data_IF_042251795329
#
_entry.id   IF_042251795329
#
_cell.length_a   1.000
_cell.length_b   1.000
_cell.length_c   1.000
_cell.angle_alpha   90.00
_cell.angle_beta   90.00
_cell.angle_gamma   90.00
#
_symmetry.space_group_name_H-M   'P 1'
#
loop_
_entity.id
_entity.type
_entity.pdbx_description
1 polymer ?
#
# COMPACT_ATOMS: atom_id res chain seq x y z
N UNK A 1 2.36 20.42 -7.42
CA UNK A 1 2.88 20.77 -8.77
C UNK A 1 3.83 21.67 -8.95
N UNK A 2 4.95 20.97 -9.55
CA UNK A 2 6.43 21.71 -10.13
C UNK A 2 6.22 22.93 -9.85
N UNK A 3 7.32 23.41 -9.57
CA UNK A 3 7.65 25.33 -9.84
C UNK A 3 7.14 26.34 -9.28
N UNK A 4 5.55 25.38 -8.59
CA UNK A 4 5.03 26.05 -7.33
C UNK A 4 5.86 27.22 -6.35
N UNK A 5 6.06 26.40 -5.83
CA UNK A 5 7.12 26.55 -4.37
C UNK A 5 8.29 27.80 -5.13
N UNK A 6 9.10 27.69 -5.79
CA UNK A 6 9.44 28.15 -6.75
C UNK A 6 9.33 29.64 -6.80
N UNK A 7 8.34 29.62 -7.66
CA UNK A 7 7.28 31.33 -8.15
C UNK A 7 6.60 31.59 -6.62
N UNK A 8 6.83 30.73 -5.48
CA UNK A 8 6.22 31.72 -4.24
C UNK A 8 7.78 31.98 -3.91
N UNK A 9 9.00 31.64 -4.27
CA UNK A 9 10.10 32.04 -3.71
C UNK A 9 10.30 30.87 -2.50
N UNK A 10 9.90 30.14 -2.23
CA UNK A 10 10.03 29.13 -1.52
C UNK A 10 10.42 27.50 -1.83
N UNK A 11 11.11 27.48 -3.08
CA UNK A 11 12.20 26.86 -3.66
C UNK A 11 13.35 25.91 -2.12
N UNK A 12 13.97 25.19 -2.18
CA UNK A 12 14.77 24.39 -0.98
C UNK A 12 15.88 25.65 -1.23
N UNK A 13 16.83 26.05 -2.15
CA UNK A 13 17.41 26.38 -2.77
C UNK A 13 17.49 27.60 -1.58
N UNK A 14 16.18 28.30 -1.93
CA UNK A 14 16.47 29.78 -1.20
C UNK A 14 16.17 29.71 0.23
N UNK A 15 15.26 28.52 0.92
CA UNK A 15 14.76 28.69 2.14
C UNK A 15 15.72 27.93 3.12
N UNK A 16 16.17 27.26 2.48
CA UNK A 16 17.75 26.54 3.24
C UNK A 16 18.70 27.72 4.01
N UNK A 17 18.93 28.81 2.79
CA UNK A 17 19.48 29.90 3.47
C UNK A 17 19.39 30.52 4.62
N UNK A 18 18.14 30.31 4.64
CA UNK A 18 17.00 31.17 6.29
C UNK A 18 17.40 29.91 7.02
N UNK A 19 16.63 28.65 6.94
CA UNK A 19 17.00 27.64 7.94
C UNK A 19 17.96 26.94 7.17
N UNK A 20 19.23 26.35 7.86
CA UNK A 20 20.23 25.28 7.32
C UNK A 20 20.05 24.12 7.79
N UNK A 21 18.99 23.83 9.21
CA UNK A 21 18.31 22.74 9.96
C UNK A 21 17.24 22.11 9.33
N UNK A 22 16.56 23.13 7.91
CA UNK A 22 15.09 22.46 7.47
C UNK A 22 15.40 20.93 6.60
N UNK A 23 14.19 20.45 7.18
CA UNK A 23 13.69 18.83 5.94
C UNK A 23 13.08 19.90 5.26
N UNK A 24 13.57 20.01 4.17
CA UNK A 24 12.60 20.18 2.74
C UNK A 24 12.26 18.97 2.14
N UNK A 25 10.89 18.92 2.22
CA UNK A 25 9.90 17.85 1.87
C UNK A 25 9.51 18.17 0.25
N UNK A 26 9.58 17.21 -1.12
CA UNK A 26 8.83 17.39 -1.81
C UNK A 26 8.32 16.01 -2.60
N UNK A 27 6.75 16.21 -2.59
CA UNK A 27 6.32 14.64 -3.16
C UNK A 27 6.03 15.40 -5.25
N UNK A 28 6.00 14.31 -5.42
CA UNK A 28 5.53 14.39 -7.55
C UNK A 28 4.87 13.22 -7.89
N UNK A 29 4.18 13.68 -9.37
CA UNK A 29 3.71 12.49 -10.12
C UNK A 29 5.16 11.81 -10.33
N UNK A 30 5.94 12.22 -11.20
CA UNK A 30 7.20 11.40 -12.06
C UNK A 30 8.20 12.07 -11.62
N UNK A 31 8.59 12.94 -10.74
CA UNK A 31 10.07 13.40 -10.15
C UNK A 31 10.21 14.68 -10.93
N UNK A 32 11.07 15.44 -10.16
CA UNK A 32 11.25 17.00 -10.44
C UNK A 32 12.45 17.27 -11.74
N UNK A 33 13.06 16.16 -12.05
CA UNK A 33 13.62 16.13 -12.93
C UNK A 33 13.24 15.57 -14.16
N UNK A 34 12.02 15.35 -14.42
CA UNK A 34 11.71 13.64 -15.21
C UNK A 34 11.27 14.94 -16.55
N UNK A 35 11.17 14.53 -17.78
CA UNK A 35 10.78 15.03 -18.61
C UNK A 35 9.10 15.07 -18.87
N UNK A 36 8.50 14.53 -17.73
CA UNK A 36 6.75 14.45 -17.64
C UNK A 36 6.61 15.01 -16.45
N UNK A 37 7.44 15.66 -15.54
CA UNK A 37 7.16 16.47 -14.65
C UNK A 37 5.93 17.22 -14.59
N UNK A 38 5.53 17.56 -15.69
CA UNK A 38 4.27 18.68 -15.57
C UNK A 38 2.92 18.05 -16.02
N UNK A 39 2.91 16.32 -16.22
CA UNK A 39 2.15 15.30 -16.26
C UNK A 39 1.51 15.53 -15.00
N UNK A 40 -0.36 14.91 -15.03
CA UNK A 40 -0.64 14.98 -13.67
C UNK A 40 -0.45 13.86 -12.87
N UNK A 41 0.18 13.68 -12.05
CA UNK A 41 0.74 12.51 -10.81
C UNK A 41 -0.73 12.10 -10.41
N UNK A 42 -1.52 11.11 -10.39
CA UNK A 42 -2.62 10.51 -9.96
C UNK A 42 -2.54 8.99 -9.24
N UNK A 43 -3.00 8.59 -8.58
CA UNK A 43 -2.61 7.22 -8.25
C UNK A 43 -3.11 5.95 -9.69
N UNK A 44 -4.08 6.19 -10.19
CA UNK A 44 -4.24 5.33 -11.02
C UNK A 44 -3.76 5.43 -12.34
N UNK A 45 -3.55 6.60 -12.74
CA UNK A 45 -2.24 7.19 -13.84
C UNK A 45 -1.08 6.59 -13.54
N UNK A 46 -0.47 6.62 -12.99
CA UNK A 46 0.66 6.11 -11.95
C UNK A 46 0.72 4.49 -12.43
N UNK A 47 -0.23 3.77 -11.74
CA UNK A 47 -0.29 2.55 -11.83
C UNK A 47 -0.52 1.82 -13.52
N UNK A 48 -1.14 2.59 -13.83
CA UNK A 48 -1.27 2.32 -15.42
C UNK A 48 0.03 2.22 -16.54
N UNK A 49 0.62 3.51 -16.10
CA UNK A 49 2.60 3.86 -16.61
C UNK A 49 3.68 3.06 -15.94
N UNK A 50 3.31 2.60 -15.06
CA UNK A 50 4.64 1.77 -14.42
C UNK A 50 4.45 0.47 -13.95
N UNK A 51 3.29 0.04 -14.95
CA UNK A 51 2.95 -1.31 -15.05
C UNK A 51 1.97 -2.70 -14.69
N UNK A 52 2.34 -1.56 -12.91
CA UNK A 52 1.19 -2.10 -12.12
C UNK A 52 -0.10 -2.59 -12.46
N UNK A 53 -0.94 -1.99 -13.31
CA UNK A 53 -2.22 -2.30 -13.63
C UNK A 53 -1.88 -3.86 -14.18
N UNK A 54 -1.01 -3.42 -15.41
CA UNK A 54 -0.57 -4.84 -16.46
C UNK A 54 -0.06 -6.35 -16.00
N UNK A 55 0.20 -5.89 -14.49
CA UNK A 55 0.79 -7.36 -14.10
C UNK A 55 -0.39 -8.10 -13.25
N UNK A 56 -1.41 -7.10 -12.51
CA UNK A 56 -2.36 -7.45 -11.96
C UNK A 56 -3.59 -8.17 -12.70
N UNK A 57 -4.34 -9.12 -12.09
CA UNK A 57 -5.68 -10.03 -12.80
C UNK A 57 -5.18 -11.18 -13.47
N UNK A 58 -5.86 -11.87 -14.30
CA UNK A 58 -5.73 -12.84 -14.92
C UNK A 58 -5.08 -12.65 -16.50
N UNK A 59 -5.11 -13.31 -17.34
CA UNK A 59 -4.23 -13.21 -18.42
C UNK A 59 -5.78 -12.66 -19.80
N UNK A 60 -6.74 -13.49 -19.41
CA UNK A 60 -7.95 -13.60 -20.10
C UNK A 60 -8.65 -12.30 -20.06
N UNK A 61 -8.29 -11.98 -18.20
CA UNK A 61 -9.31 -10.60 -18.24
C UNK A 61 -8.28 -9.26 -18.43
N UNK A 62 -9.25 -7.90 -18.75
CA UNK A 62 -8.53 -6.47 -19.04
C UNK A 62 -7.47 -6.40 -17.47
N UNK A 63 -6.54 -5.31 -18.13
CA UNK A 63 -5.60 -4.93 -16.57
C UNK A 63 -6.02 -4.56 -15.73
N UNK A 64 -5.94 -4.93 -14.73
CA UNK A 64 -6.25 -4.90 -13.28
C UNK A 64 -5.58 -4.05 -12.24
N UNK A 65 -6.26 -2.13 -12.01
CA UNK A 65 -6.10 -1.61 -11.14
C UNK A 65 -5.56 -2.21 -9.43
N UNK A 66 -4.91 -1.94 -8.83
CA UNK A 66 -5.13 -2.31 -6.89
C UNK A 66 -6.69 -1.63 -6.61
N UNK A 67 -7.10 -2.02 -5.72
CA UNK A 67 -8.42 -1.50 -5.63
C UNK A 67 -8.29 -0.10 -4.32
N UNK A 68 -7.14 0.11 -4.29
CA UNK A 68 -7.10 1.54 -3.20
C UNK A 68 -5.65 2.14 -4.16
N UNK A 69 -5.40 3.33 -3.27
CA UNK A 69 -4.66 4.21 -3.64
C UNK A 69 -2.90 3.75 -3.46
N UNK A 70 -2.41 2.95 -3.94
CA UNK A 70 -2.03 2.03 -3.46
C UNK A 70 -0.32 2.61 -3.42
N UNK A 71 -0.15 3.15 -4.97
CA UNK A 71 0.91 4.18 -4.77
C UNK A 71 0.96 5.59 -3.88
N UNK A 72 0.16 6.38 -3.85
CA UNK A 72 -0.25 7.35 -3.08
C UNK A 72 0.22 7.00 -1.69
N UNK A 73 -0.29 5.72 -0.93
CA UNK A 73 -0.05 5.13 0.16
C UNK A 73 1.37 5.03 0.44
N UNK A 74 1.92 4.07 -0.75
CA UNK A 74 3.55 3.58 -0.32
C UNK A 74 4.35 4.56 -0.81
N UNK A 75 4.31 5.80 -1.86
CA UNK A 75 5.02 7.13 -1.87
C UNK A 75 4.65 7.59 -0.51
N UNK A 76 3.62 8.13 0.34
CA UNK A 76 3.58 8.71 1.38
C UNK A 76 4.27 8.42 3.10
N UNK A 77 4.68 6.67 2.54
CA UNK A 77 5.32 5.88 3.91
C UNK A 77 7.04 6.11 3.06
N UNK A 78 7.74 5.95 2.11
CA UNK A 78 8.61 6.32 1.90
C UNK A 78 9.29 7.86 1.84
N UNK A 79 8.19 8.53 2.20
CA UNK A 79 8.60 9.83 2.11
C UNK A 79 8.71 10.16 3.81
N UNK A 80 7.64 9.65 4.46
CA UNK A 80 7.90 9.18 6.10
C UNK A 80 9.05 9.07 6.14
N UNK A 81 9.73 7.87 5.82
CA UNK A 81 10.92 6.84 5.79
C UNK A 81 12.35 7.79 5.49
N UNK A 82 11.82 8.49 4.81
CA UNK A 82 12.81 9.69 4.31
C UNK A 82 13.12 10.68 5.03
N UNK A 83 11.96 11.61 5.33
CA UNK A 83 12.30 12.47 6.59
C UNK A 83 12.76 12.08 8.24
N UNK A 84 12.52 10.69 8.23
CA UNK A 84 13.18 10.39 9.68
C UNK A 84 14.71 10.10 9.48
N UNK A 85 15.05 9.46 7.99
CA UNK A 85 16.37 9.41 7.94
C UNK A 85 17.14 10.48 7.90
N UNK A 86 16.48 11.84 7.32
CA UNK A 86 16.93 13.03 7.28
C UNK A 86 16.70 13.57 8.66
N UNK A 87 16.41 13.16 9.38
CA UNK A 87 16.16 13.81 10.91
C UNK A 87 17.56 13.20 11.92
N UNK A 88 17.97 12.01 11.18
CA UNK A 88 18.74 11.04 11.98
C UNK A 88 20.18 11.75 11.53
N UNK A 89 20.07 12.52 9.84
CA UNK A 89 21.59 13.03 9.26
C UNK A 89 21.33 13.42 10.10
N UNK A 90 20.70 14.88 10.20
CA UNK A 90 20.39 15.84 10.76
C UNK A 90 21.21 16.06 11.74
N UNK A 91 20.56 14.66 13.01
CA UNK A 91 21.27 15.08 14.34
C UNK A 91 22.82 14.69 14.66
N UNK A 92 23.39 14.54 13.73
CA UNK A 92 24.94 14.04 13.08
C UNK A 92 25.68 15.15 12.69
N UNK A 93 25.14 15.85 11.91
CA UNK A 93 25.59 17.26 10.93
C UNK A 93 25.76 18.24 11.20
N UNK A 94 23.98 18.25 12.13
CA UNK A 94 23.36 19.84 12.08
C UNK A 94 22.71 20.37 11.24
N UNK A 95 22.78 20.11 10.15
CA UNK A 95 22.44 20.42 8.69
C UNK A 95 20.93 19.52 8.42
N UNK A 96 20.08 20.32 7.67
CA UNK A 96 18.61 19.56 7.05
C UNK A 96 19.27 19.60 5.25
N UNK A 97 18.26 18.44 5.12
CA UNK A 97 18.58 18.31 3.79
C UNK A 97 16.77 18.24 2.80
N UNK A 98 16.97 18.19 1.67
CA UNK A 98 16.09 17.82 0.63
C UNK A 98 15.61 16.53 0.66
N UNK A 99 14.35 16.18 1.15
CA UNK A 99 14.04 14.53 0.18
C UNK A 99 13.34 14.70 -0.50
N UNK A 100 13.15 13.95 -1.70
CA UNK A 100 12.16 14.01 -2.44
C UNK A 100 11.62 12.34 -2.96
N UNK A 101 10.57 12.47 -3.18
CA UNK A 101 9.52 11.25 -3.58
C UNK A 101 8.64 11.50 -4.82
N UNK A 102 8.59 10.73 -5.64
CA UNK A 102 7.43 10.38 -6.77
C UNK A 102 6.95 8.92 -6.85
N UNK A 103 5.68 9.40 -7.33
CA UNK A 103 4.84 8.14 -7.34
C UNK A 103 5.36 7.24 -8.39
N UNK A 104 5.87 7.75 -9.65
CA UNK A 104 6.37 6.41 -10.25
C UNK A 104 7.66 5.55 -9.88
N UNK A 105 8.60 6.49 -8.48
CA UNK A 105 9.76 5.60 -8.20
C UNK A 105 8.96 4.66 -7.17
N UNK A 106 7.97 5.37 -6.91
CA UNK A 106 6.92 4.26 -5.33
C UNK A 106 6.32 3.56 -5.92
N UNK A 107 5.91 3.43 -7.23
CA UNK A 107 4.92 2.38 -8.19
C UNK A 107 5.98 1.43 -8.42
N UNK A 108 7.32 1.56 -9.16
CA UNK A 108 8.74 0.76 -9.67
C UNK A 108 8.71 -0.28 -8.13
N UNK A 109 8.99 0.74 -6.82
CA UNK A 109 9.51 0.04 -5.87
C UNK A 109 8.17 -0.75 -5.80
N UNK A 110 7.00 -0.84 -5.68
CA UNK A 110 6.41 -1.69 -4.97
C UNK A 110 6.44 -2.55 -6.01
N UNK A 111 6.63 -2.61 -7.22
CA UNK A 111 7.15 -3.98 -8.37
C UNK A 111 8.37 -4.69 -8.78
N UNK A 112 9.42 -4.40 -7.44
CA UNK A 112 10.99 -4.47 -7.19
C UNK A 112 11.46 -5.44 -8.06
N UNK A 113 10.52 -7.03 -7.57
CA UNK A 113 10.54 -8.28 -8.15
C UNK A 113 10.47 -8.50 -9.79
N UNK A 114 9.19 -7.94 -9.98
CA UNK A 114 9.03 -8.40 -11.65
C UNK A 114 9.50 -7.46 -12.15
N UNK A 115 9.68 -6.26 -12.15
CA UNK A 115 10.86 -5.41 -11.99
C UNK A 115 11.87 -5.76 -12.99
N UNK A 116 12.85 -6.67 -11.51
CA UNK A 116 13.95 -6.78 -11.64
C UNK A 116 14.13 -8.03 -12.99
N UNK A 117 13.24 -9.36 -12.62
CA UNK A 117 13.16 -9.99 -13.54
C UNK A 117 12.99 -9.37 -15.24
N UNK A 118 11.86 -8.26 -15.29
CA UNK A 118 11.64 -7.97 -16.73
C UNK A 118 13.47 -7.46 -17.25
N UNK A 119 13.80 -6.61 -16.41
CA UNK A 119 15.18 -5.91 -16.59
C UNK A 119 16.30 -6.53 -16.76
N UNK A 120 16.49 -8.18 -16.56
CA UNK A 120 17.59 -8.82 -16.55
C UNK A 120 16.74 -10.23 -17.83
N UNK A 121 16.04 -9.92 -18.66
CA UNK A 121 15.44 -10.84 -20.01
C UNK A 121 14.58 -11.61 -19.33
N UNK A 122 13.64 -11.49 -18.33
CA UNK A 122 12.90 -12.87 -18.21
C UNK A 122 12.02 -12.12 -18.82
N UNK A 123 11.01 -13.20 -19.43
CA UNK A 123 9.71 -13.12 -20.31
C UNK A 123 8.58 -14.03 -19.27
N UNK A 124 7.94 -13.10 -18.39
CA UNK A 124 6.61 -13.99 -17.68
C UNK A 124 5.02 -13.22 -18.11
N UNK A 125 4.30 -13.75 -18.20
CA UNK A 125 3.51 -13.52 -18.53
C UNK A 125 2.18 -13.69 -17.25
N UNK A 126 0.93 -13.56 -17.19
CA UNK A 126 -0.06 -13.66 -16.63
C UNK A 126 -0.55 -14.96 -16.48
N UNK A 127 -0.95 -15.56 -15.58
CA UNK A 127 -2.17 -16.80 -16.07
C UNK A 127 -3.13 -16.74 -16.18
N UNK A 128 -4.08 -17.19 -17.03
CA UNK A 128 -5.49 -17.69 -17.74
C UNK A 128 -5.76 -18.77 -16.37
N UNK A 129 -5.43 -19.06 -15.18
CA UNK A 129 -5.97 -19.93 -14.53
C UNK A 129 -5.76 -19.16 -13.00
N UNK A 130 -6.39 -20.07 -11.92
CA UNK A 130 -6.07 -18.95 -10.46
C UNK A 130 -5.14 -18.92 -9.89
N UNK A 131 -4.51 -18.83 -10.69
CA UNK A 131 -2.43 -18.31 -10.08
C UNK A 131 -2.89 -16.68 -10.07
N UNK A 132 -2.30 -16.07 -8.92
CA UNK A 132 -2.03 -14.88 -8.65
C UNK A 132 -0.96 -13.95 -9.02
N UNK A 133 0.19 -14.62 -9.29
CA UNK A 133 1.35 -14.50 -10.05
C UNK A 133 1.95 -14.83 -10.88
N UNK A 134 3.01 -13.95 -11.20
CA UNK A 134 3.69 -14.10 -12.75
C UNK A 134 4.66 -14.69 -12.43
N UNK A 135 5.37 -15.47 -11.06
CA UNK A 135 6.50 -16.24 -10.60
C UNK A 135 6.45 -17.07 -9.84
N UNK A 136 5.35 -17.40 -8.85
CA UNK A 136 5.24 -18.04 -7.84
C UNK A 136 4.74 -19.23 -8.51
N UNK A 137 5.11 -20.45 -7.79
CA UNK A 137 5.10 -21.58 -8.14
C UNK A 137 3.62 -21.93 -7.29
N UNK A 138 2.63 -22.68 -8.09
CA UNK A 138 1.56 -23.66 -8.12
C UNK A 138 1.36 -24.14 -6.41
N UNK A 139 0.79 -24.03 -5.62
CA UNK A 139 -0.71 -23.35 -5.71
C UNK A 139 -0.50 -22.03 -5.79
N UNK A 140 0.17 -20.92 -5.75
CA UNK A 140 0.14 -19.64 -5.54
C UNK A 140 -0.87 -18.62 -5.90
N UNK A 141 -2.30 -18.36 -5.74
CA UNK A 141 -3.72 -18.60 -6.47
C UNK A 141 -4.97 -18.14 -6.05
N UNK A 142 -5.54 -18.04 -5.69
CA UNK A 142 -7.25 -17.60 -5.63
C UNK A 142 -7.82 -18.43 -6.76
N UNK A 143 -8.83 -19.28 -5.45
CA UNK A 143 -9.52 -20.55 -6.46
C UNK A 143 -11.09 -20.10 -5.64
N UNK A 144 -12.16 -19.97 -6.77
CA UNK A 144 -13.79 -20.33 -6.44
C UNK A 144 -13.65 -21.58 -5.46
N UNK A 145 -14.64 -21.15 -4.38
CA UNK A 145 -15.28 -22.11 -4.04
C UNK A 145 -17.00 -22.52 -4.39
N UNK A 146 -17.52 -23.85 -3.56
CA UNK A 146 -19.08 -23.17 -3.80
C UNK A 146 -19.55 -21.80 -3.79
N UNK A 147 -19.49 -21.12 -2.62
CA UNK A 147 -20.10 -20.33 -1.94
C UNK A 147 -18.96 -18.85 -2.26
N UNK A 148 -17.74 -19.04 -2.75
CA UNK A 148 -17.27 -17.76 -2.06
C UNK A 148 -15.44 -17.97 -2.87
N UNK A 149 -14.31 -17.47 -2.22
CA UNK A 149 -12.85 -17.71 -2.93
C UNK A 149 -12.35 -18.05 -1.84
N UNK A 150 -11.22 -18.86 -1.78
CA UNK A 150 -10.04 -19.09 -0.91
C UNK A 150 -8.87 -18.50 -1.41
N UNK A 151 -7.69 -18.62 -1.08
CA UNK A 151 -6.42 -18.04 -1.66
C UNK A 151 -5.73 -19.10 -0.92
N UNK A 152 -4.77 -19.90 -2.05
CA UNK A 152 -3.80 -20.72 -1.33
C UNK A 152 -2.37 -20.46 -1.89
N UNK A 153 -1.09 -19.89 -0.90
CA UNK A 153 -0.45 -19.55 -0.75
C UNK A 153 0.82 -20.65 -0.65
N UNK A 154 1.79 -21.17 -1.56
CA UNK A 154 3.13 -21.60 -1.87
C UNK A 154 3.04 -22.83 -0.72
N UNK A 155 1.90 -23.41 -0.66
CA UNK A 155 1.56 -24.50 0.20
C UNK A 155 2.24 -25.58 -0.07
N UNK A 156 3.23 -26.47 0.35
CA UNK A 156 3.47 -27.78 0.21
C UNK A 156 2.88 -28.73 -0.66
N UNK A 157 3.21 -29.17 -2.04
CA UNK A 157 2.04 -30.28 -2.77
C UNK A 157 2.08 -31.45 -2.04
N UNK A 158 2.86 -32.20 -1.14
CA UNK A 158 2.46 -33.40 -0.25
C UNK A 158 1.39 -33.20 0.33
N UNK A 159 1.66 -32.06 1.32
CA UNK A 159 0.63 -31.73 2.43
C UNK A 159 -1.04 -31.32 1.14
N UNK A 160 -0.54 -30.59 0.28
CA UNK A 160 -2.10 -30.53 -0.29
C UNK A 160 -2.81 -31.53 -0.95
N UNK A 161 -1.93 -32.51 -1.49
CA UNK A 161 -2.30 -34.09 -1.97
C UNK A 161 -2.89 -34.77 -0.99
N UNK A 162 -2.47 -34.94 0.03
CA UNK A 162 -2.90 -35.95 1.11
C UNK A 162 -4.26 -34.79 2.09
N UNK A 163 -3.85 -33.54 2.10
CA UNK A 163 -5.39 -32.88 2.89
C UNK A 163 -6.37 -33.02 1.48
N UNK A 164 -6.18 -33.27 0.22
CA UNK A 164 -7.26 -32.98 -1.10
C UNK A 164 -7.57 -34.31 -1.57
N UNK A 165 -6.69 -35.62 -1.10
CA UNK A 165 -6.97 -36.88 -1.82
C UNK A 165 -6.73 -36.44 -2.89
N UNK A 166 -5.79 -36.04 -3.74
CA UNK A 166 -5.98 -35.44 -5.11
C UNK A 166 -4.27 -36.33 -5.53
N UNK A 167 -4.36 -37.64 -5.87
CA UNK A 167 -3.30 -38.43 -6.90
C UNK A 167 -2.92 -37.35 -8.07
N UNK A 168 -3.38 -36.55 -8.60
CA UNK A 168 -2.88 -35.98 -9.51
C UNK A 168 -1.33 -35.06 -9.31
N UNK A 169 -1.60 -34.47 -8.06
CA UNK A 169 -0.74 -33.88 -7.68
C UNK A 169 0.90 -34.54 -7.17
N UNK A 170 0.59 -35.78 -7.35
CA UNK A 170 1.61 -36.51 -6.51
C UNK A 170 3.04 -36.45 -7.57
N UNK A 171 2.67 -36.69 -8.80
CA UNK A 171 4.27 -36.33 -9.43
C UNK A 171 4.15 -35.38 -9.83
N UNK A 172 3.77 -34.24 -9.63
CA UNK A 172 3.89 -32.89 -9.07
C UNK A 172 4.94 -32.57 -7.75
N UNK A 173 4.62 -33.03 -6.78
CA UNK A 173 5.13 -33.39 -5.41
C UNK A 173 6.76 -33.97 -5.18
N UNK A 174 7.10 -34.69 -6.37
CA UNK A 174 8.39 -35.08 -6.53
C UNK A 174 9.59 -33.46 -7.20
N UNK A 175 9.14 -32.97 -7.50
CA UNK A 175 9.89 -31.65 -7.72
C UNK A 175 9.55 -31.03 -6.81
N UNK A 176 10.40 -29.88 -5.75
CA UNK A 176 10.16 -29.17 -5.52
C UNK A 176 10.18 -27.46 -5.77
N UNK A 177 8.84 -26.73 -5.19
CA UNK A 177 8.71 -25.74 -6.02
C UNK A 177 8.01 -25.83 -7.40
N UNK A 178 8.25 -26.93 -7.80
CA UNK A 178 7.44 -27.46 -9.32
C UNK A 178 7.10 -26.32 -10.79
N UNK A 179 8.19 -25.02 -10.84
CA UNK A 179 7.46 -23.98 -11.76
C UNK A 179 7.07 -24.44 -12.97
N UNK A 180 7.48 -25.10 -13.52
CA UNK A 180 6.95 -25.39 -14.90
C UNK A 180 5.91 -26.17 -14.75
N UNK A 181 5.24 -27.16 -13.86
CA UNK A 181 3.77 -27.48 -13.57
C UNK A 181 2.75 -26.68 -12.97
N UNK A 182 3.29 -25.20 -12.32
CA UNK A 182 2.48 -24.17 -11.85
C UNK A 182 0.86 -24.14 -12.56
N UNK A 183 1.26 -24.46 -13.90
CA UNK A 183 -0.34 -24.35 -14.48
C UNK A 183 -1.07 -25.91 -14.34
N UNK A 184 -0.02 -26.73 -15.00
CA UNK A 184 -1.25 -27.67 -14.38
C UNK A 184 -1.54 -28.53 -12.92
N UNK A 185 -0.83 -27.63 -12.06
CA UNK A 185 -1.26 -27.67 -10.71
C UNK A 185 -2.71 -27.09 -10.56
N UNK A 186 -2.55 -25.24 -10.82
CA UNK A 186 -3.67 -25.09 -10.60
C UNK A 186 -4.97 -25.63 -11.56
N UNK A 187 -5.16 -26.05 -12.75
CA UNK A 187 -6.12 -26.73 -13.02
C UNK A 187 -6.63 -27.96 -12.21
N UNK A 188 -5.67 -28.43 -11.64
CA UNK A 188 -5.95 -29.75 -11.16
C UNK A 188 -6.47 -29.28 -9.80
N UNK A 189 -6.34 -28.26 -9.38
CA UNK A 189 -7.39 -27.44 -8.20
C UNK A 189 -8.39 -27.39 -8.40
N UNK A 190 -8.50 -26.53 -9.69
CA UNK A 190 -9.85 -25.47 -9.97
C UNK A 190 -11.32 -26.22 -9.53
N UNK A 191 -11.03 -27.28 -10.14
CA UNK A 191 -12.60 -27.96 -10.41
C UNK A 191 -12.78 -28.54 -8.71
N UNK A 192 -11.93 -29.62 -7.87
CA UNK A 192 -11.79 -29.69 -6.88
C UNK A 192 -12.51 -28.52 -5.48
N UNK A 193 -11.58 -27.17 -5.60
CA UNK A 193 -12.04 -26.32 -4.67
C UNK A 193 -13.24 -26.50 -4.55
N UNK A 194 -13.83 -26.37 -6.02
CA UNK A 194 -15.41 -25.53 -5.87
C UNK A 194 -16.60 -26.32 -5.39
N UNK A 195 -16.22 -27.64 -4.73
CA UNK A 195 -17.32 -28.71 -4.40
C UNK A 195 -17.43 -28.67 -3.12
N UNK A 196 -16.73 -28.07 -2.00
CA UNK A 196 -17.11 -27.48 -0.66
C UNK A 196 -16.82 -25.79 -0.37
N UNK A 197 -17.94 -25.79 0.36
CA UNK A 197 -17.66 -23.86 1.10
C UNK A 197 -16.23 -23.70 1.27
N UNK A 198 -16.16 -22.81 1.31
CA UNK A 198 -14.65 -21.57 1.66
C UNK A 198 -14.60 -22.28 3.14
N UNK A 199 -15.44 -22.44 4.55
CA UNK A 199 -14.97 -22.65 5.99
C UNK A 199 -14.65 -23.87 5.86
N UNK A 200 -15.24 -24.98 4.58
CA UNK A 200 -15.16 -26.33 4.57
C UNK A 200 -14.06 -27.05 4.30
N UNK A 201 -13.47 -25.67 3.51
CA UNK A 201 -11.90 -26.20 3.07
C UNK A 201 -11.18 -25.51 4.03
N UNK A 202 -11.15 -24.34 4.53
CA UNK A 202 -10.15 -23.98 5.46
C UNK A 202 -10.18 -25.06 6.79
N UNK A 203 -11.01 -25.56 7.05
CA UNK A 203 -10.89 -26.35 8.16
C UNK A 203 -10.36 -27.97 7.93
N UNK A 204 -10.24 -28.49 6.75
CA UNK A 204 -9.95 -29.43 6.17
C UNK A 204 -8.64 -29.21 5.81
N UNK A 205 -8.02 -28.09 5.53
CA UNK A 205 -6.77 -27.56 4.90
C UNK A 205 -5.57 -27.13 5.77
N UNK A 206 -6.22 -26.37 6.96
CA UNK A 206 -5.43 -25.90 8.52
C UNK A 206 -4.84 -27.26 8.96
N UNK A 207 -5.38 -28.06 9.56
CA UNK A 207 -4.45 -29.28 9.92
C UNK A 207 -3.23 -29.84 9.49
N UNK A 208 -3.06 -29.81 7.96
CA UNK A 208 -2.75 -30.62 7.40
C UNK A 208 -1.46 -29.20 7.14
N UNK A 209 -0.81 -28.51 7.50
CA UNK A 209 -0.43 -27.07 7.29
C UNK A 209 -0.61 -26.53 6.37
N UNK A 210 -1.29 -26.46 5.59
CA UNK A 210 -1.62 -25.60 4.29
C UNK A 210 -2.22 -24.70 4.27
N UNK A 211 -1.20 -23.96 3.83
CA UNK A 211 -1.63 -22.39 3.97
C UNK A 211 -3.09 -21.55 2.76
N UNK A 212 -3.88 -21.72 4.03
CA UNK A 212 -4.73 -21.35 2.66
C UNK A 212 -5.47 -19.90 4.07
N UNK A 213 -6.91 -18.96 3.28
CA UNK A 213 -7.29 -18.22 3.69
C UNK A 213 -8.46 -17.54 2.77
N UNK A 214 -9.59 -17.55 3.46
CA UNK A 214 -10.53 -17.10 2.81
C UNK A 214 -10.36 -15.58 2.37
N UNK A 215 -11.29 -15.30 1.30
CA UNK A 215 -11.20 -13.77 0.72
C UNK A 215 -12.75 -13.53 1.46
N UNK A 216 -12.55 -12.59 2.19
CA UNK A 216 -13.17 -11.95 3.02
C UNK A 216 -13.69 -10.14 2.23
N UNK A 217 -14.88 -10.04 2.33
CA UNK A 217 -15.30 -8.37 2.55
C UNK A 217 -15.12 -7.39 3.22
N UNK A 218 -14.81 -6.47 3.37
CA UNK A 218 -14.96 -5.61 4.85
C UNK A 218 -15.81 -6.10 6.26
N UNK A 219 -17.17 -6.01 5.80
CA UNK A 219 -17.88 -6.69 6.83
C UNK A 219 -17.82 -8.44 7.44
N UNK A 220 -17.13 -8.69 6.81
CA UNK A 220 -16.95 -9.66 7.22
C UNK A 220 -15.21 -9.96 8.01
N UNK A 221 -14.52 -9.11 7.17
CA UNK A 221 -13.61 -8.92 8.09
C UNK A 221 -13.62 -8.45 9.60
N UNK A 222 -14.31 -7.16 9.39
CA UNK A 222 -14.52 -6.65 10.80
C UNK A 222 -15.63 -7.70 11.80
N UNK A 223 -16.09 -8.40 11.35
CA UNK A 223 -16.68 -9.59 12.41
C UNK A 223 -16.08 -10.33 12.84
N UNK A 224 -14.81 -10.85 12.05
CA UNK A 224 -13.81 -11.69 12.70
C UNK A 224 -13.39 -11.54 13.71
N UNK A 225 -12.71 -12.40 14.39
CA UNK A 225 -12.10 -12.68 16.10
C UNK A 225 -10.96 -11.88 15.58
N UNK A 226 -9.78 -12.70 14.73
CA UNK A 226 -8.88 -12.52 14.71
C UNK A 226 -8.44 -10.73 14.14
N UNK A 227 -9.33 -10.50 12.97
CA UNK A 227 -9.38 -8.90 13.11
C UNK A 227 -10.08 -7.96 14.21
N UNK A 228 -10.83 -8.56 14.86
CA UNK A 228 -11.14 -7.62 16.20
C UNK A 228 -10.21 -8.03 17.43
N UNK A 229 -9.02 -8.97 17.27
CA UNK A 229 -8.09 -9.18 18.36
C UNK A 229 -7.13 -7.90 18.06
N UNK A 230 -6.81 -7.65 16.29
CA UNK A 230 -6.10 -6.58 16.12
C UNK A 230 -6.17 -5.35 16.48
N UNK A 231 -6.95 -4.90 17.13
CA UNK A 231 -7.52 -3.85 17.84
C UNK A 231 -7.81 -2.47 16.41
N UNK A 232 -7.87 -2.58 15.42
CA UNK A 232 -7.41 -1.86 14.60
C UNK A 232 -8.61 -0.90 14.21
N UNK A 233 -9.42 -0.15 15.25
CA UNK A 233 -10.55 0.68 15.24
C UNK A 233 -10.80 1.56 16.26
N UNK A 234 -10.21 2.88 16.42
CA UNK A 234 -10.51 4.19 17.44
C UNK A 234 -11.46 4.43 17.07
N UNK A 235 -12.42 5.25 17.92
CA UNK A 235 -13.42 6.29 17.87
C UNK A 235 -13.01 7.43 17.73
N UNK A 236 -13.52 8.91 17.98
CA UNK A 236 -13.45 10.05 17.97
C UNK A 236 -14.43 10.81 18.28
N UNK A 237 -14.88 11.88 18.36
CA UNK A 237 -15.98 13.14 18.68
C UNK A 237 -15.17 13.84 17.49
N UNK A 238 -15.99 13.96 16.48
CA UNK A 238 -15.92 15.09 15.74
C UNK A 238 -16.60 15.97 15.54
N UNK A 239 -16.55 17.38 15.77
CA UNK A 239 -17.29 18.58 16.02
C UNK A 239 -18.80 18.76 15.42
N UNK A 240 -18.79 18.19 14.05
CA UNK A 240 -19.83 18.31 12.91
C UNK A 240 -20.49 17.06 13.09
N UNK A 241 -20.00 15.88 13.25
CA UNK A 241 -20.48 14.62 12.71
C UNK A 241 -20.60 13.70 14.04
N UNK A 242 -20.73 14.27 15.33
CA UNK A 242 -20.61 13.18 16.09
C UNK A 242 -19.20 11.96 16.15
N UNK A 243 -19.83 11.30 16.69
CA UNK A 243 -18.91 9.71 16.61
C UNK A 243 -18.63 9.15 15.82
N UNK A 244 -17.51 9.00 15.24
CA UNK A 244 -16.75 8.75 14.46
C UNK A 244 -15.65 7.68 14.30
N UNK A 245 -15.66 6.44 13.80
CA UNK A 245 -15.13 5.65 13.89
C UNK A 245 -13.65 5.61 12.72
N UNK A 246 -12.48 4.91 13.17
CA UNK A 246 -11.14 5.48 12.18
C UNK A 246 -10.14 3.93 12.36
N UNK A 247 -9.70 3.75 11.49
CA UNK A 247 -8.23 2.98 11.50
C UNK A 247 -7.28 3.55 12.40
N UNK A 248 -6.71 2.72 13.31
CA UNK A 248 -5.73 3.30 14.08
C UNK A 248 -4.45 3.01 13.29
N UNK A 249 -3.13 4.03 14.04
CA UNK A 249 -1.94 3.96 13.62
C UNK A 249 -1.56 2.47 13.82
N UNK A 250 -1.01 1.55 12.45
CA UNK A 250 -0.98 0.16 12.83
C UNK A 250 0.44 -0.14 13.30
N UNK A 251 1.57 0.90 13.45
CA UNK A 251 2.76 0.25 14.20
C UNK A 251 2.41 0.59 16.16
N UNK A 252 2.44 -0.61 17.13
CA UNK A 252 2.67 -0.58 18.37
C UNK A 252 4.06 -0.25 18.55
N UNK A 253 4.22 0.68 19.71
CA UNK A 253 5.83 0.92 20.43
C UNK A 253 5.09 -0.15 21.93
N UNK A 254 6.72 -0.27 22.28
CA UNK A 254 6.81 -0.57 24.15
C UNK A 254 6.14 0.25 24.61
N UNK A 255 6.06 1.87 24.37
CA UNK A 255 6.05 2.71 25.01
C UNK A 255 4.54 2.73 24.49
N UNK A 256 2.86 2.08 23.78
CA UNK A 256 1.93 2.47 23.56
C UNK A 256 2.04 2.73 22.23
N UNK A 257 0.84 2.68 21.76
CA UNK A 257 0.19 3.48 20.26
C UNK A 257 0.23 4.99 20.46
N UNK A 258 0.53 5.80 18.89
CA UNK A 258 0.03 6.70 18.67
C UNK A 258 -1.63 6.42 18.58
N UNK A 259 -2.39 7.49 18.68
CA UNK A 259 -3.76 7.96 18.80
C UNK A 259 -4.33 9.42 18.35
N UNK A 260 -5.35 9.30 17.56
CA UNK A 260 -5.75 10.91 17.07
C UNK A 260 -6.16 11.66 18.47
N UNK A 261 -5.31 12.58 18.18
CA UNK A 261 -5.48 13.73 19.71
C UNK A 261 -6.36 14.72 19.46
N UNK A 262 -6.86 15.29 18.07
CA UNK A 262 -7.76 16.14 17.18
C UNK A 262 -8.65 15.89 16.53
N UNK A 263 -9.41 16.24 16.37
CA UNK A 263 -10.48 16.31 14.83
C UNK A 263 -9.80 16.84 13.62
N UNK A 264 -10.10 16.32 12.65
CA UNK A 264 -9.39 17.55 11.14
C UNK A 264 -9.91 18.48 11.38
N UNK A 265 -9.24 19.75 11.36
CA UNK A 265 -9.66 21.16 11.60
C UNK A 265 -10.55 21.57 10.40
N UNK A 266 -11.28 22.58 10.73
CA UNK A 266 -11.95 23.87 9.32
C UNK A 266 -11.02 24.44 8.97
N UNK A 267 -11.31 24.76 8.25
CA UNK A 267 -10.34 26.06 7.03
C UNK A 267 -10.61 26.99 7.84
N UNK A 268 -8.84 27.55 8.38
CA UNK A 268 -8.68 28.47 8.83
C UNK A 268 -8.66 28.27 10.44
N UNK A 269 -9.24 26.95 10.83
CA UNK A 269 -9.80 27.35 12.61
C UNK A 269 -8.76 27.99 13.40
N UNK A 270 -7.15 27.36 13.07
CA UNK A 270 -6.12 27.74 14.13
C UNK A 270 -5.22 28.67 13.36
N UNK A 271 -5.99 29.57 12.41
CA UNK A 271 -5.24 30.85 11.87
C UNK A 271 -4.61 31.85 13.16
N UNK A 272 -5.20 32.05 14.14
CA UNK A 272 -5.02 33.05 15.03
C UNK A 272 -4.57 32.34 16.18
N UNK A 273 -4.17 31.24 16.25
CA UNK A 273 -3.13 30.46 17.50
C UNK A 273 -1.94 30.53 16.53
N UNK A 274 -1.39 29.92 15.45
CA UNK A 274 -0.33 30.22 15.22
C UNK A 274 0.28 31.48 14.28
N UNK A 275 -0.64 32.48 14.21
CA UNK A 275 -0.17 33.84 14.15
C UNK A 275 0.11 34.23 15.53
N UNK A 276 -0.76 34.35 16.53
CA UNK A 276 0.40 34.29 17.94
C UNK A 276 0.91 33.68 18.32
N UNK A 277 1.05 32.00 18.10
CA UNK A 277 2.64 31.98 18.28
C UNK A 277 3.79 32.48 17.62
N UNK A 278 3.52 33.25 16.32
CA UNK A 278 4.55 33.72 15.43
C UNK A 278 4.51 35.08 16.16
N UNK A 279 3.83 35.62 17.16
CA UNK A 279 4.84 36.84 17.63
C UNK A 279 3.78 38.35 17.01
N UNK A 280 2.39 38.09 16.63
CA UNK A 280 1.64 38.66 16.08
C UNK A 280 0.50 39.34 16.76
N UNK A 281 0.31 40.95 17.10
CA UNK A 281 -0.78 40.95 18.53
C UNK A 281 -1.88 40.85 17.87
N UNK A 282 -2.78 40.88 18.60
CA UNK A 282 -4.72 40.50 18.45
C UNK A 282 -5.17 41.93 16.86
N UNK A 283 -4.50 43.16 16.94
CA UNK A 283 -4.43 44.20 16.37
C UNK A 283 -4.23 43.94 14.72
N UNK A 284 -3.04 43.15 14.45
CA UNK A 284 -2.18 42.98 13.38
C UNK A 284 -3.17 41.61 12.62
N UNK A 285 -3.46 40.54 13.69
CA UNK A 285 -4.50 39.62 13.31
C UNK A 285 -5.70 39.68 12.69
N UNK A 286 -6.48 41.08 13.56
CA UNK A 286 -7.69 41.27 13.06
C UNK A 286 -7.15 42.15 11.40
N UNK A 287 -6.16 42.67 11.28
CA UNK A 287 -5.91 43.52 10.17
C UNK A 287 -5.67 42.37 9.17
N UNK A 288 -5.01 41.43 9.43
CA UNK A 288 -4.71 40.47 8.34
C UNK A 288 -5.87 39.95 7.49
N UNK A 289 -6.64 39.62 8.24
CA UNK A 289 -8.43 39.34 8.20
C UNK A 289 -8.92 40.08 7.03
N UNK A 290 -9.17 41.13 7.53
CA UNK A 290 -9.96 42.41 6.91
C UNK A 290 -9.69 42.41 5.95
N UNK A 291 -8.17 42.21 5.32
CA UNK A 291 -7.12 42.48 4.25
C UNK A 291 -7.22 41.07 3.32
N UNK A 292 -7.96 40.28 3.97
CA UNK A 292 -8.27 38.44 3.00
C UNK A 292 -7.26 38.08 2.92
N UNK A 293 -6.04 38.18 3.86
CA UNK A 293 -4.40 37.54 4.09
C UNK A 293 -4.56 36.32 4.31
N UNK A 294 -5.31 35.98 5.36
CA UNK A 294 -5.75 34.74 6.06
C UNK A 294 -7.00 34.85 6.16
#
# INVERSE_FOLDING_TARGET
RPGVMARFGLDWERVATVNPRLIYVSASGYGESSPYRARPGQDLLIQAVSGLASISGRADQPPTPVGTAVVDQHGAALLALGVLGALLERARTGRGLHVEVSMLRAALDLQLEIVTYALNGARMAKSPTSLASMFHPGPYGVYATRDGYLVLSMSPLPALQTALELPELASHATVPYNFAAREEIARALEPVLRTRTTAAWIELLEPHGVWAAPILTHAEAFADRGFQAADAVEEITHPVAGPVRLLRFPLEFSTGRATVRRAPPSPGEHADEILGELGYTPDEIRRLRTDGLV
#
